data_IF_067624454376
#
_entry.id   IF_067624454376
#
_cell.length_a   1.000
_cell.length_b   1.000
_cell.length_c   1.000
_cell.angle_alpha   90.00
_cell.angle_beta   90.00
_cell.angle_gamma   90.00
#
_symmetry.space_group_name_H-M   'P 1'
#
loop_
_entity.id
_entity.type
_entity.pdbx_description
1 polymer ?
#
# COMPACT_ATOMS: atom_id res chain seq x y z
N UNK A 1 4.52 -17.05 -20.48
CA UNK A 1 2.74 -17.47 -20.42
C UNK A 1 2.39 -16.55 -21.03
N UNK A 2 2.11 -16.64 -22.61
CA UNK A 2 2.04 -15.71 -23.04
C UNK A 2 0.48 -14.96 -23.17
N UNK A 3 -0.72 -15.97 -22.27
CA UNK A 3 -2.15 -15.12 -22.20
C UNK A 3 -2.47 -13.95 -21.17
N UNK A 4 -2.84 -12.90 -22.40
CA UNK A 4 -2.81 -12.15 -21.87
C UNK A 4 -4.86 -12.05 -21.11
N UNK A 5 -5.21 -10.96 -19.88
CA UNK A 5 -6.33 -11.25 -19.47
C UNK A 5 -7.48 -10.45 -20.83
N UNK A 6 -8.09 -10.92 -20.90
CA UNK A 6 -9.31 -10.61 -22.10
C UNK A 6 -10.30 -9.89 -20.95
N UNK A 7 -10.51 -8.48 -20.91
CA UNK A 7 -11.39 -8.39 -19.61
C UNK A 7 -12.15 -7.33 -20.56
N UNK A 8 -12.13 -6.95 -22.31
CA UNK A 8 -12.83 -6.20 -22.79
C UNK A 8 -14.09 -6.31 -22.67
N UNK A 9 -14.89 -7.64 -22.39
CA UNK A 9 -16.33 -8.09 -22.56
C UNK A 9 -16.38 -7.31 -21.18
N UNK A 10 -16.17 -7.63 -20.11
CA UNK A 10 -16.25 -7.39 -18.60
C UNK A 10 -16.52 -5.33 -18.67
N UNK A 11 -15.54 -5.00 -18.95
CA UNK A 11 -15.30 -3.74 -19.08
C UNK A 11 -16.34 -3.03 -19.74
N UNK A 12 -16.94 -3.63 -20.55
CA UNK A 12 -17.93 -3.15 -21.25
C UNK A 12 -19.32 -3.26 -20.94
N UNK A 13 -19.82 -4.36 -20.53
CA UNK A 13 -20.71 -4.88 -19.62
C UNK A 13 -21.07 -4.01 -18.38
N UNK A 14 -19.69 -3.74 -17.65
CA UNK A 14 -19.87 -2.82 -16.61
C UNK A 14 -20.42 -0.86 -16.82
N UNK A 15 -19.49 -1.10 -18.07
CA UNK A 15 -20.08 0.75 -18.59
C UNK A 15 -21.55 0.82 -19.00
N UNK A 16 -22.11 -0.33 -19.35
CA UNK A 16 -23.56 -0.58 -19.80
C UNK A 16 -24.59 -0.61 -18.62
N UNK A 17 -24.31 -1.44 -17.45
CA UNK A 17 -24.74 -1.43 -16.10
C UNK A 17 -24.55 -0.18 -15.73
N UNK A 18 -23.94 0.78 -15.82
CA UNK A 18 -23.02 2.16 -14.77
C UNK A 18 -22.56 1.73 -13.36
N UNK A 19 -21.40 0.98 -13.59
CA UNK A 19 -20.78 -0.40 -12.64
C UNK A 19 -19.32 0.28 -12.88
N UNK A 20 -18.60 0.51 -11.45
CA UNK A 20 -17.05 0.38 -11.56
C UNK A 20 -16.55 -0.92 -11.71
N UNK A 21 -16.01 -1.45 -13.02
CA UNK A 21 -15.49 -3.41 -13.35
C UNK A 21 -14.72 -3.54 -11.82
N UNK A 22 -13.96 -2.51 -11.20
CA UNK A 22 -13.11 -2.84 -10.35
C UNK A 22 -13.52 -3.09 -8.75
N UNK A 23 -14.22 -2.31 -8.20
CA UNK A 23 -14.91 -2.34 -7.04
C UNK A 23 -16.47 -2.25 -7.42
N UNK A 24 -17.19 -3.24 -7.92
CA UNK A 24 -18.66 -2.68 -7.69
C UNK A 24 -18.67 -4.32 -8.90
N UNK A 25 -17.92 -4.81 -9.29
CA UNK A 25 -18.23 -5.91 -10.31
C UNK A 25 -19.04 -7.33 -9.90
N UNK A 26 -19.57 -7.67 -8.41
CA UNK A 26 -20.21 -8.48 -7.72
C UNK A 26 -21.37 -7.67 -7.75
N UNK A 27 -21.87 -6.45 -8.32
CA UNK A 27 -23.58 -6.33 -9.46
C UNK A 27 -23.65 -6.63 -10.63
N UNK A 28 -22.77 -7.20 -11.15
CA UNK A 28 -23.11 -8.04 -12.84
C UNK A 28 -23.50 -9.41 -12.94
N UNK A 29 -24.03 -9.48 -13.60
CA UNK A 29 -24.79 -10.81 -13.54
C UNK A 29 -23.71 -12.11 -14.01
N UNK A 30 -23.91 -13.39 -13.49
CA UNK A 30 -22.64 -14.12 -13.61
C UNK A 30 -22.19 -13.98 -15.07
N UNK A 31 -23.52 -14.35 -16.03
CA UNK A 31 -23.22 -14.54 -17.78
C UNK A 31 -21.89 -13.39 -17.94
N UNK A 32 -21.92 -12.61 -17.42
CA UNK A 32 -20.43 -11.63 -17.56
C UNK A 32 -19.32 -11.69 -16.74
N UNK A 33 -19.24 -12.44 -15.86
CA UNK A 33 -17.93 -12.25 -14.79
C UNK A 33 -17.99 -13.72 -15.15
N UNK A 34 -18.22 -14.72 -15.48
CA UNK A 34 -18.32 -16.30 -15.55
C UNK A 34 -17.16 -16.70 -16.05
N UNK A 35 -16.51 -16.14 -17.26
CA UNK A 35 -15.59 -16.28 -18.59
C UNK A 35 -14.60 -15.79 -17.77
N UNK A 36 -14.48 -14.57 -17.32
CA UNK A 36 -13.66 -14.15 -16.61
C UNK A 36 -13.07 -14.86 -15.49
N UNK A 37 -13.63 -15.28 -14.73
CA UNK A 37 -13.74 -16.13 -13.06
C UNK A 37 -12.94 -17.45 -13.83
N UNK A 38 -13.46 -18.18 -14.54
CA UNK A 38 -13.30 -19.37 -15.42
C UNK A 38 -11.29 -19.31 -15.80
N UNK A 39 -11.24 -18.34 -16.84
CA UNK A 39 -10.28 -17.98 -16.70
C UNK A 39 -9.13 -17.74 -15.98
N UNK A 40 -9.45 -16.82 -15.13
CA UNK A 40 -8.93 -16.47 -13.74
C UNK A 40 -7.92 -18.25 -13.27
N UNK A 41 -9.07 -18.78 -13.39
CA UNK A 41 -9.08 -20.27 -12.38
C UNK A 41 -8.00 -20.80 -13.29
N UNK A 42 -7.77 -20.82 -15.05
CA UNK A 42 -7.56 -21.73 -15.94
C UNK A 42 -6.13 -21.16 -15.90
N UNK A 43 -5.76 -19.86 -15.85
CA UNK A 43 -4.77 -19.32 -16.14
C UNK A 43 -3.58 -19.71 -14.55
N UNK A 44 -4.43 -19.70 -13.47
CA UNK A 44 -3.61 -19.78 -12.33
C UNK A 44 -2.98 -21.55 -12.16
N UNK A 45 -4.18 -22.23 -12.77
CA UNK A 45 -3.25 -23.33 -12.67
C UNK A 45 -2.48 -23.74 -13.54
N UNK A 46 -2.36 -23.07 -15.09
CA UNK A 46 -1.18 -22.91 -16.21
C UNK A 46 -0.23 -22.44 -15.35
N UNK A 47 0.18 -21.17 -14.49
CA UNK A 47 0.82 -20.92 -14.08
C UNK A 47 1.59 -21.89 -12.92
N UNK A 48 0.94 -22.81 -12.09
CA UNK A 48 1.44 -23.34 -10.80
C UNK A 48 2.02 -24.35 -11.93
N UNK A 49 1.57 -24.99 -12.92
CA UNK A 49 2.55 -25.75 -13.79
C UNK A 49 3.76 -25.33 -13.92
N UNK A 50 3.90 -24.09 -14.66
CA UNK A 50 5.38 -23.28 -15.13
C UNK A 50 6.08 -23.25 -13.48
N UNK A 51 5.71 -22.66 -12.66
CA UNK A 51 6.30 -22.68 -11.09
C UNK A 51 6.77 -23.76 -10.67
N UNK A 52 6.06 -25.00 -10.67
CA UNK A 52 6.32 -26.16 -10.36
C UNK A 52 7.82 -26.55 -10.44
N UNK A 53 8.26 -25.89 -11.78
CA UNK A 53 9.24 -26.53 -13.05
C UNK A 53 10.70 -25.58 -12.33
N UNK A 54 9.70 -24.13 -12.12
CA UNK A 54 10.41 -23.23 -11.69
C UNK A 54 11.18 -23.59 -10.31
N UNK A 55 10.32 -23.83 -9.77
CA UNK A 55 10.95 -24.82 -7.86
C UNK A 55 11.57 -25.24 -7.85
N UNK A 56 11.91 -26.50 -8.46
CA UNK A 56 12.62 -27.14 -9.25
C UNK A 56 14.13 -26.62 -9.28
N UNK A 57 14.10 -26.15 -11.11
CA UNK A 57 15.24 -26.05 -11.10
C UNK A 57 15.97 -24.30 -10.57
N UNK A 58 15.39 -23.58 -9.59
CA UNK A 58 16.24 -22.53 -8.74
C UNK A 58 16.79 -23.53 -7.50
N UNK A 59 15.95 -25.16 -7.59
CA UNK A 59 16.61 -25.70 -5.77
C UNK A 59 15.85 -24.99 -4.41
N UNK A 60 14.68 -24.54 -4.79
CA UNK A 60 13.88 -23.68 -3.61
C UNK A 60 12.55 -24.67 -3.09
N UNK A 61 12.91 -25.87 -3.23
CA UNK A 61 11.79 -27.00 -2.99
C UNK A 61 11.76 -26.83 -1.10
N UNK A 62 12.71 -26.93 -0.53
CA UNK A 62 11.91 -27.12 0.95
C UNK A 62 11.88 -25.54 1.48
N UNK A 63 11.76 -24.32 0.90
CA UNK A 63 11.49 -23.07 1.01
C UNK A 63 9.87 -23.25 0.64
N UNK A 64 9.83 -23.44 -0.78
CA UNK A 64 8.00 -23.90 -1.05
C UNK A 64 7.42 -24.57 0.20
N UNK A 65 8.13 -25.77 0.24
CA UNK A 65 7.55 -26.48 1.45
C UNK A 65 7.10 -25.98 2.72
N UNK A 66 8.46 -25.35 3.26
CA UNK A 66 7.89 -24.73 4.37
C UNK A 66 6.77 -23.53 4.33
N UNK A 67 6.82 -22.56 3.63
CA UNK A 67 5.83 -21.59 3.39
C UNK A 67 4.50 -22.44 3.38
N UNK A 68 4.22 -23.65 2.47
CA UNK A 68 3.27 -24.47 2.36
C UNK A 68 2.67 -24.71 3.68
N UNK A 69 3.18 -25.12 4.66
CA UNK A 69 3.16 -26.06 5.61
C UNK A 69 3.00 -24.73 6.95
N UNK A 70 3.32 -22.97 6.49
CA UNK A 70 3.08 -22.16 7.17
C UNK A 70 1.50 -21.87 7.12
N UNK A 71 1.50 -21.99 5.76
CA UNK A 71 0.08 -21.39 5.99
C UNK A 71 -1.09 -21.99 6.39
N UNK A 72 -1.16 -22.72 6.78
CA UNK A 72 -2.59 -23.62 7.95
C UNK A 72 -2.49 -22.93 9.13
N UNK A 73 -0.92 -22.85 9.69
CA UNK A 73 -0.74 -21.91 11.07
C UNK A 73 -1.41 -21.28 10.72
N UNK A 74 -1.53 -19.57 9.71
CA UNK A 74 -1.71 -18.56 9.63
C UNK A 74 -2.97 -18.74 9.40
N UNK A 75 -3.41 -19.29 8.81
CA UNK A 75 -4.86 -19.61 8.41
C UNK A 75 -6.05 -19.55 10.12
N UNK A 76 -5.19 -20.34 10.71
CA UNK A 76 -5.47 -20.40 12.33
C UNK A 76 -5.63 -19.92 13.19
N UNK A 77 -4.18 -18.71 12.98
CA UNK A 77 -4.08 -17.59 13.89
C UNK A 77 -4.81 -16.68 13.22
N UNK A 78 -5.39 -16.81 12.18
CA UNK A 78 -6.78 -15.43 11.59
C UNK A 78 -7.83 -16.11 12.61
N UNK A 79 -8.25 -17.43 12.25
CA UNK A 79 -9.67 -17.46 13.63
C UNK A 79 -9.35 -17.44 14.23
N UNK A 80 -8.61 -17.64 15.26
CA UNK A 80 -8.23 -17.55 16.75
C UNK A 80 -8.14 -15.73 17.71
N UNK A 81 -7.79 -15.02 16.10
CA UNK A 81 -7.84 -13.85 16.55
C UNK A 81 -6.60 -13.50 17.09
N UNK A 82 -6.56 -12.09 17.47
CA UNK A 82 -5.54 -12.07 18.85
C UNK A 82 -6.09 -10.70 19.77
N UNK A 83 -6.20 -11.18 20.98
CA UNK A 83 -6.91 -10.24 21.91
C UNK A 83 -6.22 -9.37 22.31
N UNK A 84 -6.77 -7.86 21.69
CA UNK A 84 -6.45 -6.70 21.92
C UNK A 84 -7.19 -5.77 22.92
N UNK A 85 -6.31 -5.00 23.80
CA UNK A 85 -6.84 -4.38 24.87
C UNK A 85 -7.41 -3.00 24.24
N UNK A 86 -9.04 -2.67 23.32
CA UNK A 86 -9.35 -1.39 23.36
C UNK A 86 -9.48 -0.62 23.45
N UNK A 87 -9.32 -0.25 25.01
CA UNK A 87 -9.21 1.06 25.83
C UNK A 87 -7.84 1.30 25.57
N UNK A 88 -6.84 0.74 26.07
CA UNK A 88 -5.20 1.08 25.55
C UNK A 88 -5.23 1.56 24.10
N UNK A 89 -5.57 0.76 23.58
CA UNK A 89 -5.35 1.20 22.28
C UNK A 89 -6.36 2.47 21.65
N UNK A 90 -7.45 2.63 21.72
CA UNK A 90 -8.26 4.25 21.78
C UNK A 90 -7.46 5.33 22.50
N UNK A 91 -6.91 5.27 23.54
CA UNK A 91 -5.95 6.32 24.16
C UNK A 91 -4.70 6.80 23.72
N UNK A 92 -3.95 5.29 23.02
CA UNK A 92 -2.66 5.15 22.12
C UNK A 92 -3.45 6.27 21.07
N UNK A 93 -4.59 5.75 20.55
CA UNK A 93 -4.56 6.38 19.41
C UNK A 93 -4.93 7.69 19.35
N UNK A 94 -6.15 8.48 20.02
CA UNK A 94 -5.73 9.52 20.66
C UNK A 94 -4.58 10.39 20.99
N UNK A 95 -3.39 10.03 21.51
CA UNK A 95 -2.60 10.50 21.85
C UNK A 95 -1.04 11.18 20.43
N UNK A 96 -1.52 9.79 19.73
CA UNK A 96 -0.77 9.94 18.13
C UNK A 96 -1.96 10.99 17.69
N UNK A 97 -2.79 10.86 17.59
CA UNK A 97 -3.11 11.97 16.67
C UNK A 97 -2.81 13.89 17.12
N UNK A 98 -3.07 13.35 18.29
CA UNK A 98 -2.50 14.99 18.77
C UNK A 98 -1.05 15.30 18.61
N UNK A 99 -0.07 14.08 18.77
CA UNK A 99 1.18 14.06 18.64
C UNK A 99 1.35 14.68 16.70
N UNK A 100 0.49 14.12 15.99
CA UNK A 100 0.52 14.34 14.56
C UNK A 100 0.31 15.73 14.37
N UNK A 101 -1.13 16.22 15.06
CA UNK A 101 -1.39 17.74 14.60
C UNK A 101 -0.62 18.82 15.04
N UNK A 102 0.50 18.69 16.28
CA UNK A 102 0.96 19.12 17.11
C UNK A 102 2.46 19.18 16.12
N UNK A 103 3.31 18.48 15.20
CA UNK A 103 4.26 18.56 14.58
C UNK A 103 3.92 19.04 13.13
N UNK A 104 2.27 18.70 12.95
CA UNK A 104 1.87 19.53 11.75
C UNK A 104 2.04 21.04 11.79
N UNK A 105 1.09 21.09 12.57
CA UNK A 105 1.12 23.02 13.39
C UNK A 105 2.40 23.66 13.41
N UNK A 106 3.57 22.95 14.11
CA UNK A 106 5.01 23.45 14.01
C UNK A 106 5.29 23.06 12.82
N UNK A 107 5.41 22.67 11.65
CA UNK A 107 5.43 22.60 10.32
C UNK A 107 5.11 24.15 9.54
N UNK A 108 3.89 24.24 9.94
CA UNK A 108 2.85 25.54 9.25
C UNK A 108 3.10 26.67 9.98
N UNK A 109 3.73 26.59 11.37
CA UNK A 109 4.01 27.80 11.62
C UNK A 109 5.19 28.32 11.36
N UNK A 110 5.98 27.57 11.12
CA UNK A 110 7.41 28.51 10.57
C UNK A 110 7.26 28.36 9.29
N UNK A 111 6.64 27.48 8.35
CA UNK A 111 6.62 27.88 7.00
C UNK A 111 5.42 28.22 6.33
N UNK A 112 4.27 28.77 7.00
CA UNK A 112 3.18 28.81 6.66
C UNK A 112 2.15 28.01 5.95
N UNK A 113 2.77 26.93 5.52
CA UNK A 113 2.31 25.32 4.54
C UNK A 113 1.91 24.35 5.51
N UNK A 114 0.72 23.69 5.30
CA UNK A 114 0.30 22.91 5.92
C UNK A 114 0.39 21.63 5.05
N UNK A 115 1.59 21.16 5.38
CA UNK A 115 1.75 20.22 4.48
C UNK A 115 0.67 18.53 4.53
N UNK A 116 0.61 17.92 3.38
CA UNK A 116 0.03 16.76 3.07
C UNK A 116 1.48 15.94 3.25
N UNK A 117 1.66 14.85 4.15
CA UNK A 117 2.85 14.06 4.56
C UNK A 117 2.82 13.21 3.66
N UNK A 118 2.04 12.22 2.93
CA UNK A 118 2.09 11.49 1.86
C UNK A 118 2.17 11.92 0.53
N UNK A 119 1.64 12.97 0.17
CA UNK A 119 2.16 13.70 -0.97
C UNK A 119 3.03 14.33 -1.23
N UNK A 120 4.31 13.85 -1.82
CA UNK A 120 5.25 14.64 -2.30
C UNK A 120 5.19 15.69 -2.77
N UNK A 121 4.58 16.28 -3.73
CA UNK A 121 4.40 17.69 -4.35
C UNK A 121 4.05 18.30 -3.41
N UNK A 122 3.76 18.33 -2.26
CA UNK A 122 3.38 18.81 -0.92
C UNK A 122 4.50 18.89 0.11
N UNK A 123 5.37 18.18 0.31
CA UNK A 123 6.65 18.52 0.98
C UNK A 123 7.58 19.24 0.36
N UNK A 124 7.68 19.27 -1.30
CA UNK A 124 8.25 19.83 -1.57
C UNK A 124 8.36 21.55 -1.45
N UNK A 125 6.95 21.76 -1.60
CA UNK A 125 6.70 22.89 -0.96
C UNK A 125 7.48 23.67 0.04
N UNK A 126 7.16 22.69 1.16
CA UNK A 126 8.14 23.24 2.51
C UNK A 126 9.47 23.06 2.21
N UNK A 127 10.17 21.82 1.68
CA UNK A 127 11.57 22.38 1.34
C UNK A 127 11.83 23.78 0.36
N UNK A 128 11.40 24.09 -0.81
CA UNK A 128 11.40 25.05 -1.30
C UNK A 128 10.88 26.52 -0.36
N UNK A 129 10.26 26.62 0.47
CA UNK A 129 9.80 27.44 1.12
C UNK A 129 11.36 28.04 2.03
N UNK A 130 12.01 26.75 2.63
CA UNK A 130 12.89 26.61 3.23
C UNK A 130 14.37 26.81 2.69
N UNK A 131 14.29 26.73 1.11
CA UNK A 131 15.31 26.78 0.49
C UNK A 131 16.03 25.25 0.12
N UNK A 132 16.10 24.04 1.12
CA UNK A 132 16.74 23.22 1.37
C UNK A 132 16.23 22.48 -0.16
N UNK A 133 17.79 21.58 -0.07
CA UNK A 133 17.85 20.64 -1.46
C UNK A 133 16.87 19.18 -0.99
N UNK A 134 16.47 18.65 -2.09
CA UNK A 134 15.70 17.41 -2.03
C UNK A 134 16.22 16.47 -3.44
N UNK A 135 15.67 15.22 -3.29
CA UNK A 135 15.65 14.49 -4.17
C UNK A 135 15.13 14.12 -4.76
N UNK A 136 15.10 14.09 -6.50
CA UNK A 136 14.25 13.69 -7.15
C UNK A 136 14.57 12.03 -8.15
N UNK A 137 13.07 11.32 -8.23
CA UNK A 137 13.56 10.08 -9.09
C UNK A 137 13.89 10.49 -9.80
N UNK A 138 14.78 9.29 -10.79
CA UNK A 138 15.32 9.22 -11.58
C UNK A 138 14.36 9.28 -13.03
N UNK A 139 13.32 8.18 -13.09
CA UNK A 139 12.59 7.98 -14.16
C UNK A 139 11.47 9.07 -14.57
N UNK A 140 11.15 9.72 -13.54
CA UNK A 140 10.17 10.68 -13.70
C UNK A 140 10.20 12.29 -13.20
N UNK A 141 11.51 12.39 -12.92
CA UNK A 141 12.06 13.76 -12.05
C UNK A 141 11.21 14.13 -11.13
N UNK A 142 10.31 13.36 -10.60
CA UNK A 142 9.12 13.63 -9.08
C UNK A 142 10.11 13.87 -7.92
N UNK A 143 10.05 14.75 -6.94
CA UNK A 143 10.16 14.95 -5.68
C UNK A 143 10.58 13.34 -5.02
N UNK A 144 11.52 12.90 -4.23
CA UNK A 144 11.50 11.64 -3.45
C UNK A 144 11.83 12.21 -1.96
N UNK A 145 11.02 11.49 -1.29
CA UNK A 145 11.37 12.13 0.13
C UNK A 145 10.94 10.70 1.23
N UNK A 146 12.46 9.72 0.86
CA UNK A 146 12.40 8.05 1.43
C UNK A 146 12.36 8.54 3.09
N UNK A 147 12.00 7.43 4.02
CA UNK A 147 11.99 7.58 5.63
C UNK A 147 13.13 8.20 5.88
N UNK A 148 14.70 7.56 5.64
CA UNK A 148 15.64 7.65 5.72
C UNK A 148 16.36 9.03 5.56
N UNK A 149 15.90 9.99 4.17
CA UNK A 149 15.93 10.71 3.73
C UNK A 149 15.23 11.82 5.07
N UNK A 150 14.14 11.63 5.41
CA UNK A 150 13.52 12.49 6.25
C UNK A 150 14.08 12.48 7.45
N UNK A 151 14.04 11.29 8.38
CA UNK A 151 14.68 10.90 9.99
C UNK A 151 16.28 11.43 10.06
N UNK A 152 17.01 11.34 9.12
CA UNK A 152 18.39 11.75 8.79
C UNK A 152 18.75 12.95 8.39
N UNK A 153 17.59 13.77 7.99
CA UNK A 153 17.88 15.03 8.00
C UNK A 153 17.84 16.24 9.07
N UNK A 154 19.36 17.17 8.87
CA UNK A 154 19.24 17.83 10.51
C UNK A 154 17.94 19.20 10.55
N UNK A 155 18.04 19.38 9.21
CA UNK A 155 16.63 20.83 9.53
C UNK A 155 15.20 20.34 10.58
N UNK A 156 15.11 20.97 11.79
CA UNK A 156 14.07 20.67 12.87
C UNK A 156 12.35 20.45 12.38
N UNK A 157 12.13 21.59 10.94
CA UNK A 157 10.76 21.12 10.21
C UNK A 157 10.84 20.07 9.54
N UNK A 158 11.49 19.14 9.34
CA UNK A 158 11.79 18.12 8.31
C UNK A 158 11.80 16.76 9.01
N UNK A 159 12.10 17.05 10.54
CA UNK A 159 12.59 16.10 11.41
C UNK A 159 11.06 16.43 12.00
N UNK A 160 10.29 17.18 11.97
CA UNK A 160 8.68 16.86 12.10
C UNK A 160 7.70 16.54 10.98
N UNK A 161 7.82 16.41 9.63
CA UNK A 161 7.56 16.13 8.83
C UNK A 161 7.43 14.15 8.81
N UNK A 162 8.60 13.90 9.55
CA UNK A 162 9.29 12.80 9.55
C UNK A 162 8.30 12.39 10.80
N UNK A 163 8.36 12.80 11.96
CA UNK A 163 7.61 12.59 13.29
C UNK A 163 5.97 12.40 12.74
N UNK A 164 5.78 13.12 12.44
CA UNK A 164 3.80 12.87 11.56
C UNK A 164 3.67 12.23 10.65
N UNK A 165 4.77 11.47 9.79
CA UNK A 165 4.86 10.24 9.10
C UNK A 165 4.54 9.31 9.60
N UNK A 166 5.34 9.02 11.17
CA UNK A 166 5.61 7.77 11.62
C UNK A 166 4.26 7.53 12.77
N UNK A 167 4.41 8.74 13.51
CA UNK A 167 2.92 9.04 14.18
C UNK A 167 1.45 8.43 13.55
N UNK A 168 1.51 9.36 12.32
CA UNK A 168 0.62 8.79 11.45
C UNK A 168 0.20 7.45 10.98
N UNK A 169 1.03 6.64 10.51
CA UNK A 169 1.41 5.34 10.10
C UNK A 169 1.01 4.17 11.40
N UNK A 170 1.05 5.13 12.89
CA UNK A 170 0.95 4.49 13.77
C UNK A 170 -0.55 4.11 14.49
N UNK A 171 -1.41 4.92 13.72
CA UNK A 171 -2.76 4.89 13.95
C UNK A 171 -3.78 5.21 13.40
N UNK A 172 -3.00 4.45 12.16
CA UNK A 172 -4.13 5.03 10.66
C UNK A 172 -3.75 3.28 10.43
#
# INVERSE_FOLDING_TARGET
VGTGKDEAALYAAAKEWGIDPKGEMYKLPAMYVGQYAEKDAAITLQLWQYLKTEIINQDIQSIFDMETELFPCLVDMRFLGVRVDVQAASKLKKQLVAREESALLAVKKETGIEPQIWAARSIAKVFEKLKLPYDVTEKTSAPSFTKNFLQNHPHPVVQKIAQAREVNKAHT
#
